data_IF_408008680124
#
_entry.id   IF_408008680124
#
_cell.length_a   1.000
_cell.length_b   1.000
_cell.length_c   1.000
_cell.angle_alpha   90.00
_cell.angle_beta   90.00
_cell.angle_gamma   90.00
#
_symmetry.space_group_name_H-M   'P 1'
#
loop_
_entity.id
_entity.type
_entity.pdbx_description
1 polymer ?
#
# COMPACT_ATOMS: atom_id res chain seq x y z
N UNK A 1 20.05 11.03 -13.31
CA UNK A 1 20.51 10.08 -12.19
C UNK A 1 21.43 10.93 -11.93
N UNK A 2 21.83 10.52 -10.48
CA UNK A 2 22.97 10.89 -10.03
C UNK A 2 24.21 9.44 -9.94
N UNK A 3 25.38 9.70 -9.50
CA UNK A 3 26.11 8.62 -9.17
C UNK A 3 25.52 7.43 -7.80
N UNK A 4 25.37 8.05 -6.88
CA UNK A 4 24.48 7.59 -5.67
C UNK A 4 23.72 6.63 -6.03
N UNK A 5 22.43 7.26 -7.60
CA UNK A 5 21.89 5.80 -7.62
C UNK A 5 22.25 4.90 -8.38
N UNK A 6 23.14 5.05 -9.17
CA UNK A 6 23.81 4.07 -9.80
C UNK A 6 24.69 2.51 -8.72
N UNK A 7 24.89 3.17 -7.63
CA UNK A 7 25.53 2.45 -6.70
C UNK A 7 24.42 2.01 -5.84
N UNK A 8 23.24 2.46 -5.67
CA UNK A 8 21.98 2.15 -5.16
C UNK A 8 21.57 0.98 -5.75
N UNK A 9 20.92 1.11 -7.19
CA UNK A 9 20.72 -0.03 -7.84
C UNK A 9 21.66 -0.79 -8.07
N UNK A 10 22.58 -0.72 -8.01
CA UNK A 10 23.88 -1.73 -8.22
C UNK A 10 23.74 -2.85 -6.95
N UNK A 11 23.75 -2.18 -5.67
CA UNK A 11 23.81 -2.88 -4.52
C UNK A 11 22.59 -3.49 -4.31
N UNK A 12 21.01 -3.14 -5.21
CA UNK A 12 20.04 -3.71 -5.06
C UNK A 12 19.92 -4.67 -5.96
N UNK A 13 20.81 -4.92 -7.19
CA UNK A 13 20.79 -6.07 -8.34
C UNK A 13 21.51 -7.41 -7.13
N UNK A 14 23.01 -6.71 -6.60
CA UNK A 14 23.58 -7.68 -5.88
C UNK A 14 22.56 -8.34 -4.66
N UNK A 15 22.05 -7.47 -3.92
CA UNK A 15 21.42 -8.28 -2.73
C UNK A 15 20.10 -9.11 -3.35
N UNK A 16 19.69 -8.92 -4.86
CA UNK A 16 18.68 -9.79 -5.40
C UNK A 16 19.06 -10.86 -5.65
N UNK A 17 20.36 -11.07 -6.07
CA UNK A 17 21.80 -12.32 -6.45
C UNK A 17 21.49 -12.79 -5.27
N UNK A 18 21.81 -12.13 -4.26
CA UNK A 18 22.60 -12.88 -2.82
C UNK A 18 20.93 -13.53 -2.28
N UNK A 19 20.26 -12.72 -2.10
CA UNK A 19 18.95 -13.23 -1.82
C UNK A 19 18.29 -14.08 -2.52
N UNK A 20 18.02 -14.62 -3.48
CA UNK A 20 18.11 -15.62 -4.37
C UNK A 20 18.69 -16.85 -4.20
N UNK A 21 20.34 -16.53 -3.81
CA UNK A 21 21.10 -18.10 -3.25
C UNK A 21 20.54 -18.55 -1.91
N UNK A 22 20.57 -16.87 -1.03
CA UNK A 22 20.18 -17.55 0.55
C UNK A 22 18.61 -18.29 0.72
N UNK A 23 17.45 -18.13 -0.23
CA UNK A 23 16.34 -18.88 -0.23
C UNK A 23 16.64 -19.69 -0.64
N UNK A 24 17.22 -20.18 -1.61
CA UNK A 24 17.51 -21.27 -2.63
C UNK A 24 18.64 -22.59 -1.56
N UNK A 25 19.38 -22.16 -0.45
CA UNK A 25 20.02 -22.56 -0.19
C UNK A 25 20.19 -22.66 1.59
N UNK A 26 19.47 -21.70 1.99
CA UNK A 26 19.85 -21.62 3.86
C UNK A 26 18.48 -20.72 4.08
N UNK A 27 17.49 -21.16 3.58
CA UNK A 27 16.04 -20.24 4.08
C UNK A 27 15.51 -21.46 4.80
N UNK A 28 15.12 -20.78 6.42
CA UNK A 28 15.22 -21.83 7.63
C UNK A 28 13.79 -21.23 8.40
N UNK A 29 13.07 -19.92 7.78
CA UNK A 29 11.98 -19.22 7.90
C UNK A 29 11.93 -18.52 9.22
N UNK A 30 12.87 -17.41 9.12
CA UNK A 30 13.54 -16.75 10.08
C UNK A 30 12.51 -15.86 10.91
N UNK A 31 11.34 -15.75 10.46
CA UNK A 31 10.56 -14.91 10.88
C UNK A 31 9.22 -15.97 11.98
N UNK A 32 9.84 -17.33 12.05
CA UNK A 32 8.81 -18.02 12.40
C UNK A 32 8.26 -17.68 13.91
N UNK A 33 9.13 -16.96 14.85
CA UNK A 33 9.20 -16.77 16.46
C UNK A 33 8.59 -15.51 16.47
N UNK A 34 8.21 -14.43 15.37
CA UNK A 34 8.45 -13.45 15.57
C UNK A 34 6.80 -13.17 15.51
N UNK A 35 6.39 -11.74 16.64
CA UNK A 35 4.71 -12.20 16.55
C UNK A 35 4.00 -11.30 15.21
N UNK A 36 3.55 -11.81 14.36
CA UNK A 36 2.91 -11.50 13.58
C UNK A 36 1.99 -10.16 13.21
N UNK A 37 1.85 -9.68 14.57
CA UNK A 37 1.26 -8.48 14.22
C UNK A 37 2.55 -7.15 14.18
N UNK A 38 3.54 -7.55 14.45
CA UNK A 38 4.89 -6.49 14.09
C UNK A 38 5.05 -5.90 12.79
N UNK A 39 4.69 -7.43 11.57
CA UNK A 39 4.47 -7.57 10.68
C UNK A 39 3.72 -6.20 10.32
N UNK A 40 2.32 -6.39 10.86
CA UNK A 40 1.18 -5.56 10.35
C UNK A 40 1.66 -4.00 10.93
N UNK A 41 2.47 -4.09 12.26
CA UNK A 41 2.94 -2.79 12.34
C UNK A 41 3.72 -1.77 11.64
N UNK A 42 4.80 -2.35 10.50
CA UNK A 42 5.33 -2.29 9.37
C UNK A 42 4.66 -1.21 8.55
N UNK A 43 3.72 -2.14 8.19
CA UNK A 43 2.66 -2.29 6.95
C UNK A 43 1.96 -1.00 7.37
N UNK A 44 0.99 -0.75 8.31
CA UNK A 44 0.68 0.58 8.88
C UNK A 44 1.42 1.89 9.19
N UNK A 45 3.13 1.56 9.71
CA UNK A 45 3.63 2.83 9.79
C UNK A 45 4.06 3.15 8.13
N UNK A 46 4.06 2.12 7.56
CA UNK A 46 4.52 2.42 6.01
C UNK A 46 3.13 3.37 5.15
N UNK A 47 1.96 3.30 5.70
CA UNK A 47 1.02 3.28 4.85
C UNK A 47 0.77 5.35 5.31
N UNK A 48 1.17 5.30 6.69
CA UNK A 48 0.79 6.13 7.45
C UNK A 48 1.36 6.85 6.64
N UNK A 49 3.33 7.13 6.71
CA UNK A 49 4.19 7.53 5.98
C UNK A 49 3.43 8.47 4.41
N UNK A 50 2.86 7.46 3.81
CA UNK A 50 2.70 7.89 2.33
C UNK A 50 1.74 8.76 2.46
N UNK A 51 0.56 8.57 3.44
CA UNK A 51 -0.65 9.28 3.45
C UNK A 51 -0.05 10.82 3.92
N UNK A 52 0.57 10.56 4.57
CA UNK A 52 1.23 11.99 5.41
C UNK A 52 1.92 12.90 4.51
N UNK A 53 2.82 12.12 3.46
CA UNK A 53 3.74 12.48 2.35
C UNK A 53 2.82 12.95 1.32
N UNK A 54 2.06 12.83 0.80
CA UNK A 54 0.46 12.46 -0.23
C UNK A 54 -0.21 13.13 0.30
N UNK A 55 -0.53 14.02 1.31
CA UNK A 55 -1.28 14.79 1.82
C UNK A 55 -2.13 15.92 1.24
N UNK A 56 -0.33 16.78 0.76
CA UNK A 56 -0.50 18.07 0.05
C UNK A 56 -0.81 17.85 -1.44
N UNK A 57 -0.92 16.78 -1.99
CA UNK A 57 -1.49 16.16 -3.26
C UNK A 57 -2.56 16.19 -4.09
N UNK A 58 -3.14 14.94 -2.59
CA UNK A 58 -4.50 14.58 -2.79
C UNK A 58 -5.35 14.49 -1.50
N UNK A 59 -4.91 15.18 -0.37
CA UNK A 59 -5.79 14.90 0.98
C UNK A 59 -5.30 13.61 1.64
N UNK A 60 -6.00 13.44 3.09
CA UNK A 60 -5.51 12.45 3.61
C UNK A 60 -6.97 11.45 3.71
N UNK A 61 -7.99 11.88 3.75
CA UNK A 61 -9.18 11.45 3.70
C UNK A 61 -10.48 12.07 2.79
N UNK A 62 -10.59 11.30 1.76
CA UNK A 62 -11.79 11.69 0.71
C UNK A 62 -11.00 13.17 0.01
N UNK A 63 -10.26 13.26 -0.39
CA UNK A 63 -9.35 14.30 -0.57
C UNK A 63 -9.17 15.90 -0.07
N UNK A 64 -9.42 15.72 1.32
CA UNK A 64 -9.40 16.52 2.24
C UNK A 64 -8.16 16.65 2.93
N UNK A 65 -7.35 17.85 2.85
CA UNK A 65 -6.10 18.28 3.33
C UNK A 65 -6.04 18.48 4.50
N UNK A 66 -5.23 17.32 5.46
CA UNK A 66 -4.61 18.03 6.90
C UNK A 66 -3.63 19.14 6.79
N UNK A 67 -3.88 20.14 7.44
CA UNK A 67 -2.43 21.11 8.38
C UNK A 67 -1.59 20.70 9.12
N UNK A 68 -0.40 19.89 8.10
CA UNK A 68 0.44 19.66 9.29
C UNK A 68 1.30 20.98 9.16
N UNK A 69 1.99 21.33 9.79
CA UNK A 69 3.20 21.68 10.22
C UNK A 69 4.18 21.60 9.36
N UNK A 70 5.01 23.13 9.53
CA UNK A 70 5.87 22.87 7.72
C UNK A 70 7.28 21.99 8.18
N UNK A 71 7.46 22.09 9.44
CA UNK A 71 8.45 21.51 10.30
C UNK A 71 8.32 19.80 10.20
N UNK A 72 7.24 19.22 10.26
CA UNK A 72 6.36 18.29 10.25
C UNK A 72 6.81 17.54 8.67
N UNK A 73 6.80 18.16 7.96
CA UNK A 73 6.53 17.61 6.38
C UNK A 73 8.29 17.61 6.11
N UNK A 74 8.89 18.61 6.41
CA UNK A 74 9.96 18.81 6.27
C UNK A 74 11.09 17.83 6.68
N UNK A 75 10.91 16.94 8.34
CA UNK A 75 10.84 16.13 8.87
C UNK A 75 10.75 14.58 8.09
N UNK A 76 9.57 14.69 7.67
CA UNK A 76 9.08 13.61 7.01
C UNK A 76 9.91 13.50 5.59
N UNK A 77 10.31 14.35 5.14
CA UNK A 77 10.74 14.14 3.43
C UNK A 77 12.50 13.71 3.86
N UNK A 78 12.53 14.05 5.25
CA UNK A 78 14.18 13.94 5.40
C UNK A 78 14.04 12.11 5.98
N UNK A 79 13.26 12.02 6.43
CA UNK A 79 13.19 10.54 7.12
C UNK A 79 12.64 9.25 6.68
N UNK A 80 11.78 9.87 5.82
CA UNK A 80 10.48 8.78 5.27
C UNK A 80 11.55 7.19 4.63
N UNK A 81 12.81 8.13 4.24
CA UNK A 81 13.24 6.72 3.25
C UNK A 81 13.78 5.91 4.84
N UNK A 82 14.15 6.04 5.72
CA UNK A 82 14.43 4.60 6.66
C UNK A 82 13.43 4.29 7.27
N UNK A 83 12.16 4.97 7.28
CA UNK A 83 11.16 4.22 8.02
C UNK A 83 10.41 3.10 5.99
N UNK A 84 10.72 3.37 4.96
CA UNK A 84 10.37 2.83 4.39
C UNK A 84 11.79 1.19 4.18
N UNK A 85 13.05 1.70 4.49
CA UNK A 85 14.16 0.41 4.49
C UNK A 85 13.67 -0.16 5.44
N UNK A 86 13.22 0.58 6.88
CA UNK A 86 12.67 -0.01 7.88
C UNK A 86 12.13 -1.72 7.49
N UNK A 87 10.27 -0.84 6.52
CA UNK A 87 9.17 -1.77 6.34
C UNK A 87 9.42 -2.95 5.24
N UNK A 88 10.43 -2.46 3.99
CA UNK A 88 10.60 -3.29 3.53
C UNK A 88 11.80 -4.44 4.04
N UNK A 89 12.73 -4.38 4.55
CA UNK A 89 13.66 -5.34 5.70
C UNK A 89 12.53 -6.35 6.31
N UNK A 90 11.76 -5.37 7.01
CA UNK A 90 10.72 -6.46 7.61
C UNK A 90 9.93 -7.31 6.72
N UNK A 91 9.41 -7.17 5.66
CA UNK A 91 8.17 -7.39 4.47
C UNK A 91 9.40 -8.47 4.54
N UNK A 92 11.05 -8.21 3.78
CA UNK A 92 11.26 -9.62 3.20
C UNK A 92 11.44 -10.72 4.67
N UNK A 93 11.98 -10.28 5.67
CA UNK A 93 12.27 -10.88 6.53
C UNK A 93 11.00 -12.12 7.13
N UNK A 94 9.51 -11.68 6.88
CA UNK A 94 8.16 -11.78 6.95
C UNK A 94 7.60 -12.78 5.97
N UNK A 95 8.14 -12.78 4.77
CA UNK A 95 7.94 -13.69 3.63
C UNK A 95 8.02 -14.99 3.58
N UNK A 96 7.27 -15.73 3.61
CA UNK A 96 7.08 -17.46 3.85
C UNK A 96 7.83 -18.28 2.40
N UNK A 97 8.63 -18.84 2.62
CA UNK A 97 9.29 -19.68 1.25
C UNK A 97 8.04 -20.80 0.78
N UNK A 98 6.97 -19.84 0.45
CA UNK A 98 6.14 -21.12 0.05
C UNK A 98 6.07 -20.74 -1.20
N UNK A 99 6.34 -21.55 -2.84
CA UNK A 99 6.60 -21.15 -3.94
C UNK A 99 5.01 -21.01 -4.39
N UNK A 100 4.23 -19.63 -4.37
CA UNK A 100 2.62 -19.31 -4.47
C UNK A 100 3.04 -18.94 -5.36
N UNK A 101 2.01 -17.86 -6.43
CA UNK A 101 2.20 -17.00 -7.13
C UNK A 101 2.15 -15.36 -6.09
N UNK A 102 1.16 -15.63 -5.30
CA UNK A 102 1.24 -14.28 -4.32
C UNK A 102 2.99 -14.24 -3.71
N UNK A 103 3.10 -15.36 -3.65
CA UNK A 103 4.86 -15.12 -3.35
C UNK A 103 5.60 -14.14 -4.03
N UNK A 104 5.68 -14.90 -4.92
CA UNK A 104 6.49 -14.25 -6.43
C UNK A 104 5.95 -12.79 -7.04
N UNK A 105 5.04 -12.39 -6.57
CA UNK A 105 3.98 -11.06 -6.98
C UNK A 105 4.84 -10.35 -5.69
N UNK A 106 4.49 -10.94 -4.64
CA UNK A 106 5.19 -9.79 -3.61
C UNK A 106 6.86 -9.49 -3.27
N UNK A 107 7.67 -10.51 -3.62
CA UNK A 107 8.91 -10.70 -3.65
C UNK A 107 9.11 -9.49 -5.07
N UNK A 108 7.84 -9.14 -6.37
CA UNK A 108 8.75 -8.69 -7.52
C UNK A 108 8.06 -6.69 -6.55
N UNK A 109 7.20 -6.81 -6.18
CA UNK A 109 6.65 -5.80 -5.78
C UNK A 109 7.90 -5.08 -4.80
N UNK A 110 8.28 -5.57 -3.96
CA UNK A 110 9.00 -5.64 -2.68
C UNK A 110 10.27 -4.92 -3.70
N UNK A 111 10.77 -5.75 -4.85
CA UNK A 111 12.04 -4.92 -5.36
C UNK A 111 11.82 -3.83 -6.32
N UNK A 112 10.38 -3.61 -6.83
CA UNK A 112 9.91 -2.13 -7.56
C UNK A 112 10.02 -1.24 -5.93
N UNK A 113 9.76 -1.54 -4.90
CA UNK A 113 9.82 -0.43 -3.97
C UNK A 113 11.48 -0.04 -3.66
N UNK A 114 12.25 -1.00 -3.47
CA UNK A 114 13.84 -1.12 -3.22
C UNK A 114 13.85 -0.08 -4.86
N UNK A 115 13.83 -0.37 -5.56
CA UNK A 115 13.98 0.46 -7.33
C UNK A 115 13.67 1.94 -7.02
N UNK A 116 12.55 2.36 -5.94
CA UNK A 116 11.40 3.78 -5.38
C UNK A 116 13.11 4.24 -4.53
N UNK A 117 13.44 3.69 -3.79
CA UNK A 117 14.37 4.19 -2.70
C UNK A 117 15.74 4.19 -3.47
N UNK A 118 16.06 3.95 -4.25
CA UNK A 118 16.54 4.14 -5.38
C UNK A 118 17.04 5.27 -6.06
N UNK A 119 15.91 5.15 -6.67
CA UNK A 119 15.65 6.81 -7.58
C UNK A 119 15.34 8.06 -7.05
N UNK A 120 15.92 7.84 -5.47
CA UNK A 120 16.22 9.17 -4.78
C UNK A 120 16.66 10.36 -4.89
N UNK A 121 15.91 11.50 -5.42
CA UNK A 121 16.10 12.68 -5.75
C UNK A 121 16.81 12.75 -6.92
N UNK A 122 15.71 11.99 -8.39
CA UNK A 122 15.39 11.53 -9.35
C UNK A 122 13.96 12.30 -9.60
N UNK A 123 13.82 12.84 -10.71
CA UNK A 123 12.19 13.09 -11.73
C UNK A 123 11.73 12.14 -11.19
N UNK A 124 12.05 10.77 -11.83
CA UNK A 124 11.02 9.13 -11.42
C UNK A 124 10.83 9.29 -9.93
N UNK A 125 11.26 9.13 -9.18
CA UNK A 125 11.18 9.28 -7.69
C UNK A 125 9.57 9.69 -7.52
N UNK A 126 9.71 11.05 -7.93
CA UNK A 126 8.65 12.01 -7.94
C UNK A 126 7.02 11.93 -9.06
N UNK A 127 7.43 11.06 -9.73
CA UNK A 127 6.87 10.60 -11.13
C UNK A 127 5.46 10.10 -10.34
N UNK A 128 4.03 10.89 -10.71
CA UNK A 128 3.16 10.32 -10.74
C UNK A 128 2.52 9.17 -10.84
N UNK A 129 2.58 8.83 -12.14
CA UNK A 129 2.27 7.37 -12.76
C UNK A 129 3.33 6.08 -11.87
N UNK A 130 4.37 6.44 -11.76
CA UNK A 130 4.84 5.83 -11.16
C UNK A 130 4.01 5.27 -9.56
N UNK A 131 4.61 6.67 -8.59
CA UNK A 131 4.30 5.94 -7.70
C UNK A 131 2.63 5.37 -7.20
N UNK A 132 1.88 6.09 -8.35
CA UNK A 132 0.62 5.26 -8.38
C UNK A 132 0.81 3.89 -8.56
N UNK A 133 1.34 2.99 -9.63
CA UNK A 133 1.96 2.04 -9.87
C UNK A 133 1.93 0.75 -8.32
N UNK A 134 2.94 1.47 -7.78
CA UNK A 134 3.61 0.97 -6.52
C UNK A 134 2.24 0.83 -5.77
N UNK A 135 1.51 2.02 -5.52
CA UNK A 135 0.24 2.02 -4.59
C UNK A 135 -0.81 0.83 -5.06
N UNK A 136 -0.96 1.27 -6.44
CA UNK A 136 -1.78 0.06 -6.80
C UNK A 136 -1.73 -1.44 -6.99
N UNK A 137 -0.51 -1.84 -6.76
CA UNK A 137 0.19 -3.08 -6.81
C UNK A 137 0.04 -3.97 -5.88
N UNK A 138 -0.21 -2.77 -4.14
CA UNK A 138 -0.58 -3.73 -3.36
C UNK A 138 -1.96 -4.85 -3.51
N UNK A 139 -3.05 -4.05 -4.16
CA UNK A 139 -4.58 -4.61 -4.23
C UNK A 139 -4.01 -5.97 -4.87
N UNK A 140 -3.58 -6.62 -6.04
CA UNK A 140 -4.07 -7.66 -6.89
C UNK A 140 -2.42 -8.68 -5.82
N UNK A 141 -1.88 -7.79 -5.03
CA UNK A 141 -0.58 -8.41 -4.75
C UNK A 141 -1.53 -9.15 -2.70
N UNK A 142 -2.42 -8.51 -2.36
CA UNK A 142 -3.14 -8.88 -1.28
C UNK A 142 -4.04 -9.84 -1.60
N UNK A 143 -4.69 -9.46 -2.48
CA UNK A 143 -5.94 -10.48 -3.04
C UNK A 143 -5.28 -11.87 -3.66
N UNK A 144 -4.12 -12.26 -4.05
CA UNK A 144 -3.19 -13.56 -4.27
C UNK A 144 -2.80 -14.15 -3.35
N UNK A 145 -2.60 -13.23 -2.27
CA UNK A 145 -2.09 -13.69 -0.96
C UNK A 145 -3.13 -14.37 -0.38
N UNK A 146 -4.52 -13.81 -0.20
CA UNK A 146 -5.59 -13.67 0.26
C UNK A 146 -6.45 -15.28 -0.15
N UNK A 147 -5.98 -15.17 -1.40
CA UNK A 147 -6.90 -16.54 -2.05
C UNK A 147 -5.79 -17.45 -1.79
N UNK A 148 -4.73 -17.27 -2.28
CA UNK A 148 -3.34 -18.59 -1.63
C UNK A 148 -3.79 -18.99 -0.29
N UNK A 149 -4.09 -18.61 1.09
CA UNK A 149 -4.59 -18.69 2.08
C UNK A 149 -5.85 -19.56 2.36
N UNK A 150 -6.90 -18.54 1.28
CA UNK A 150 -8.20 -19.68 1.52
C UNK A 150 -8.22 -20.92 0.97
N UNK A 151 -7.42 -21.03 -0.30
CA UNK A 151 -7.32 -22.41 -1.15
C UNK A 151 -6.41 -23.53 -0.69
N UNK A 152 -5.35 -22.87 0.27
CA UNK A 152 -4.54 -23.89 0.86
C UNK A 152 -3.98 -24.39 2.28
N UNK A 153 -4.90 -23.22 2.82
CA UNK A 153 -4.99 -23.35 4.62
C UNK A 153 -6.31 -23.17 5.07
N UNK A 154 -7.55 -23.52 4.13
CA UNK A 154 -8.90 -23.78 5.05
C UNK A 154 -9.25 -22.36 5.64
N UNK A 155 -8.71 -21.04 5.33
CA UNK A 155 -8.96 -20.28 6.11
C UNK A 155 -10.33 -19.54 5.30
N UNK A 156 -11.55 -18.73 6.05
CA UNK A 156 -12.79 -18.23 5.72
C UNK A 156 -12.74 -17.47 4.50
N UNK A 157 -13.58 -17.74 3.60
CA UNK A 157 -13.66 -16.90 2.20
C UNK A 157 -13.45 -15.65 2.76
N UNK A 158 -14.41 -14.90 4.04
CA UNK A 158 -14.25 -13.68 4.57
C UNK A 158 -12.95 -12.97 4.58
N UNK A 159 -11.97 -13.98 4.96
CA UNK A 159 -10.45 -12.93 4.85
C UNK A 159 -10.41 -12.37 3.16
N UNK A 160 -10.75 -13.50 2.07
CA UNK A 160 -10.26 -12.89 0.62
C UNK A 160 -10.83 -11.57 0.55
N UNK A 161 -12.22 -11.51 1.00
CA UNK A 161 -13.44 -9.95 0.88
C UNK A 161 -12.92 -9.09 1.90
N UNK A 162 -12.74 -9.62 2.86
CA UNK A 162 -11.98 -8.36 3.70
C UNK A 162 -10.71 -7.81 3.10
N UNK A 163 -9.75 -8.63 2.87
CA UNK A 163 -8.59 -7.80 2.09
C UNK A 163 -8.66 -7.11 0.53
N UNK A 164 -9.59 -7.26 0.11
CA UNK A 164 -10.30 -6.77 -1.25
C UNK A 164 -10.75 -5.42 -1.01
N UNK A 165 -11.68 -5.55 -0.23
CA UNK A 165 -12.89 -4.45 0.34
C UNK A 165 -12.19 -3.40 1.25
N UNK A 166 -11.13 -4.14 1.70
CA UNK A 166 -9.84 -3.13 2.18
C UNK A 166 -9.33 -2.13 1.79
N UNK A 167 -8.21 -2.99 0.92
CA UNK A 167 -7.54 -2.04 -0.28
C UNK A 167 -8.43 -1.14 -1.23
N UNK A 168 -9.49 -1.38 -1.52
CA UNK A 168 -10.35 -1.00 -2.50
C UNK A 168 -10.99 0.14 -1.90
N UNK A 169 -11.75 0.10 -0.71
CA UNK A 169 -11.67 1.12 0.47
C UNK A 169 -10.35 2.38 0.50
N UNK A 170 -9.51 1.96 0.89
CA UNK A 170 -8.25 2.91 0.43
C UNK A 170 -8.18 3.46 -0.63
N UNK A 171 -8.27 2.89 -1.71
CA UNK A 171 -8.02 3.57 -3.01
C UNK A 171 -8.78 4.66 -3.20
N UNK A 172 -10.44 4.02 -2.54
CA UNK A 172 -11.36 5.75 -2.37
C UNK A 172 -11.19 6.37 -1.49
N UNK A 173 -11.16 6.23 -0.12
CA UNK A 173 -10.70 7.18 1.02
C UNK A 173 -9.31 8.13 0.59
N UNK A 174 -8.71 7.46 -0.51
CA UNK A 174 -7.06 8.22 -0.85
C UNK A 174 -6.96 8.23 -2.12
N UNK A 175 -6.55 7.57 -2.81
CA UNK A 175 -5.82 7.37 -4.14
C UNK A 175 -6.56 8.06 -5.65
N UNK A 176 -7.76 7.97 -5.30
CA UNK A 176 -8.28 8.45 -6.61
C UNK A 176 -8.77 9.72 -6.49
N UNK A 177 -7.96 10.22 -4.99
CA UNK A 177 -8.58 12.11 -4.77
C UNK A 177 -7.36 12.51 -6.12
N UNK A 178 -6.08 11.67 -5.80
CA UNK A 178 -5.18 12.70 -6.49
C UNK A 178 -4.75 11.69 -8.28
N UNK A 179 -5.91 11.83 -8.51
CA UNK A 179 -5.83 11.10 -10.29
C UNK A 179 -6.54 11.78 -11.16
N UNK A 180 -7.07 13.14 -10.65
CA UNK A 180 -7.75 14.30 -11.38
C UNK A 180 -8.78 13.59 -12.08
N UNK A 181 -9.30 12.59 -10.98
CA UNK A 181 -10.83 11.95 -11.85
C UNK A 181 -12.13 12.85 -11.89
N UNK A 182 -13.15 13.09 -13.10
CA UNK A 182 -13.98 13.48 -12.53
C UNK A 182 -15.02 13.51 -11.60
N UNK A 183 -15.65 14.09 -11.10
CA UNK A 183 -16.31 14.16 -9.66
C UNK A 183 -17.74 12.59 -10.30
N UNK A 184 -18.18 12.46 -11.35
CA UNK A 184 -18.91 11.66 -11.37
C UNK A 184 -18.28 10.24 -11.50
N UNK A 185 -17.22 10.04 -11.83
CA UNK A 185 -16.70 9.33 -11.85
C UNK A 185 -16.47 8.85 -10.58
N UNK A 186 -15.73 9.63 -9.52
CA UNK A 186 -15.47 9.15 -7.68
C UNK A 186 -17.07 9.34 -7.15
N UNK A 187 -17.67 9.90 -7.75
CA UNK A 187 -19.26 9.04 -6.90
C UNK A 187 -19.77 7.82 -7.78
N UNK A 188 -20.02 7.47 -8.71
CA UNK A 188 -19.65 6.28 -9.03
C UNK A 188 -19.20 5.03 -8.10
N UNK A 189 -17.92 5.11 -8.32
CA UNK A 189 -16.81 4.38 -7.36
C UNK A 189 -17.57 3.89 -6.18
N UNK A 190 -17.64 5.07 -5.22
CA UNK A 190 -18.08 5.02 -3.90
C UNK A 190 -19.82 3.85 -3.81
N UNK A 191 -20.44 4.95 -4.86
CA UNK A 191 -21.70 3.76 -4.66
C UNK A 191 -21.78 2.29 -4.73
N UNK A 192 -20.90 2.26 -5.75
CA UNK A 192 -20.65 0.82 -6.21
C UNK A 192 -20.20 -0.58 -4.78
N UNK A 193 -19.13 0.30 -3.80
CA UNK A 193 -18.90 -0.15 -2.66
C UNK A 193 -20.13 0.35 -1.66
N UNK A 194 -20.59 1.09 -1.57
CA UNK A 194 -21.84 1.46 -0.59
C UNK A 194 -22.91 0.35 -0.51
N UNK A 195 -23.26 0.74 -2.07
CA UNK A 195 -24.55 0.58 -2.69
C UNK A 195 -24.50 -0.93 -2.87
N UNK A 196 -23.22 -1.62 -3.16
CA UNK A 196 -23.59 -3.01 -3.00
C UNK A 196 -24.46 -4.60 -2.61
N UNK A 197 -25.59 -4.61 -2.50
CA UNK A 197 -27.09 -5.18 -2.06
C UNK A 197 -26.10 -6.66 -0.97
N UNK A 198 -24.66 -7.28 -1.57
CA UNK A 198 -24.54 -8.12 -1.44
C UNK A 198 -23.14 -7.67 -0.48
N UNK A 199 -22.84 -6.66 -0.37
CA UNK A 199 -21.83 -6.13 0.40
C UNK A 199 -22.22 -5.29 1.85
N UNK A 200 -23.33 -4.84 1.58
CA UNK A 200 -23.95 -4.04 2.88
C UNK A 200 -24.26 -5.24 3.69
N UNK A 201 -24.33 -6.16 3.21
CA UNK A 201 -24.86 -7.15 4.80
C UNK A 201 -23.82 -7.55 5.39
N UNK A 202 -22.36 -8.16 4.82
CA UNK A 202 -21.26 -8.29 5.48
C UNK A 202 -20.06 -7.09 5.94
N UNK A 203 -20.24 -5.66 4.83
CA UNK A 203 -19.28 -4.66 5.37
C UNK A 203 -20.45 -3.98 6.41
N UNK A 204 -21.94 -3.95 6.52
CA UNK A 204 -22.56 -3.02 7.41
C UNK A 204 -22.00 -2.88 9.07
N UNK A 205 -21.09 -4.28 9.06
CA UNK A 205 -20.55 -4.37 10.76
C UNK A 205 -19.23 -3.79 10.82
N UNK A 206 -18.56 -3.43 9.53
CA UNK A 206 -17.01 -3.04 9.58
C UNK A 206 -17.26 -1.59 8.66
N UNK A 207 -17.90 -0.64 7.86
CA UNK A 207 -17.81 0.20 7.11
C UNK A 207 -19.08 1.28 7.50
N UNK A 208 -19.74 0.96 8.32
CA UNK A 208 -20.77 2.01 8.69
C UNK A 208 -20.29 3.58 8.35
N UNK A 209 -19.32 3.83 9.56
CA UNK A 209 -18.63 4.84 9.23
C UNK A 209 -18.15 5.86 7.94
N UNK A 210 -17.44 4.70 6.97
CA UNK A 210 -16.93 5.39 5.71
C UNK A 210 -18.13 6.07 4.60
N UNK A 211 -19.40 4.53 4.62
CA UNK A 211 -20.52 5.15 4.29
C UNK A 211 -21.05 6.68 4.25
N UNK A 212 -21.53 6.58 5.47
CA UNK A 212 -22.29 7.65 6.27
C UNK A 212 -21.05 9.30 6.17
N UNK A 213 -19.97 8.98 5.69
CA UNK A 213 -19.27 10.31 6.22
C UNK A 213 -19.16 10.37 4.22
N UNK A 214 -19.12 9.74 3.76
CA UNK A 214 -19.92 9.79 1.78
C UNK A 214 -21.07 10.04 1.84
N UNK A 215 -22.05 9.65 2.23
CA UNK A 215 -23.56 10.24 2.33
C UNK A 215 -23.58 11.51 2.86
N UNK A 216 -22.90 12.20 3.84
CA UNK A 216 -22.69 13.68 4.34
C UNK A 216 -21.92 14.21 3.24
N UNK A 217 -20.80 13.73 2.46
CA UNK A 217 -20.26 14.67 1.56
C UNK A 217 -21.08 15.25 0.49
N UNK A 218 -21.72 13.98 -0.01
CA UNK A 218 -22.86 14.28 -0.85
C UNK A 218 -23.98 15.85 -0.67
N UNK A 219 -24.01 15.75 0.33
CA UNK A 219 -25.37 16.68 1.18
C UNK A 219 -24.73 18.09 1.52
N UNK A 220 -22.87 17.84 1.12
CA UNK A 220 -22.48 19.23 1.10
C UNK A 220 -21.34 19.55 0.66
N UNK A 221 -21.18 19.85 -0.64
CA UNK A 221 -20.31 19.81 -1.69
C UNK A 221 -19.45 20.44 -1.43
N UNK A 222 -18.40 20.74 -1.66
CA UNK A 222 -17.38 21.81 -1.40
C UNK A 222 -17.48 22.49 -1.54
N UNK A 223 -17.55 24.05 -1.40
CA UNK A 223 -17.35 25.20 -2.23
C UNK A 223 -15.98 25.40 -3.16
N UNK A 224 -15.74 24.64 -4.60
CA UNK A 224 -14.61 24.26 -4.90
C UNK A 224 -14.49 23.03 -6.30
N UNK A 225 -15.60 22.75 -5.94
CA UNK A 225 -16.18 20.93 -6.74
C UNK A 225 -16.80 21.71 -8.18
#
# INVERSE_FOLDING_TARGET
MRPANWWALGINVVFIILHYFQTMFFYDGIAQDVPSWTAQFAVIMMLFVILAMENRRRGMFFGKKLNFRAEFYSWLKRYHGYAFSFAVIYTFWFHPMVPTWGHVFGFAYVILVMIQGSLMMTRMHLNRKWTFLLEILVLPHAALVAWNQVASQGYSPGLLRMFIFGFLTMFIVTQMHGLGLKPWIKAEAVDQVCDGDRLRSELAHHLPAVCAVVQYQRGHPHPGD
#
